data_IF_994356114653
#
_entry.id   IF_994356114653
#
_cell.length_a   1.000
_cell.length_b   1.000
_cell.length_c   1.000
_cell.angle_alpha   90.00
_cell.angle_beta   90.00
_cell.angle_gamma   90.00
#
_symmetry.space_group_name_H-M   'P 1'
#
loop_
_entity.id
_entity.type
_entity.pdbx_description
1 polymer ?
#
# COMPACT_ATOMS: atom_id res chain seq x y z
N UNK A 1 10.51 -26.41 7.23
CA UNK A 1 11.15 -25.69 6.47
C UNK A 1 10.81 -24.43 6.33
N UNK A 2 11.90 -23.27 5.98
CA UNK A 2 11.91 -21.97 6.24
C UNK A 2 12.14 -21.25 4.67
N UNK A 3 11.93 -20.56 4.12
CA UNK A 3 12.60 -19.36 3.17
C UNK A 3 12.46 -18.26 3.28
N UNK A 4 13.81 -17.86 3.08
CA UNK A 4 13.81 -15.99 3.56
C UNK A 4 13.81 -15.58 1.84
N UNK A 5 13.29 -14.26 1.65
CA UNK A 5 13.09 -13.40 0.28
C UNK A 5 13.58 -11.92 0.76
N UNK A 6 14.82 -11.79 -0.41
CA UNK A 6 15.19 -10.28 -0.22
C UNK A 6 14.37 -9.08 -0.79
N UNK A 7 14.29 -7.96 -0.84
CA UNK A 7 13.44 -7.00 -1.06
C UNK A 7 14.23 -5.98 -2.35
N UNK A 8 13.98 -5.44 -3.36
CA UNK A 8 15.11 -4.55 -3.97
C UNK A 8 16.35 -3.70 -3.49
N UNK A 9 17.59 -4.16 -5.16
CA UNK A 9 18.63 -3.82 -4.75
C UNK A 9 19.73 -4.50 -3.52
N UNK A 10 18.68 -5.60 -3.07
CA UNK A 10 19.81 -6.18 -2.09
C UNK A 10 19.37 -7.93 -3.04
N UNK A 11 20.47 -8.87 -2.12
CA UNK A 11 20.97 -10.09 -2.10
C UNK A 11 20.60 -11.18 -1.25
N UNK A 12 20.18 -12.23 -0.94
CA UNK A 12 20.21 -13.44 -0.05
C UNK A 12 21.67 -13.37 0.80
N UNK A 13 22.87 -12.54 0.38
CA UNK A 13 23.70 -12.30 1.54
C UNK A 13 23.15 -11.67 3.09
N UNK A 14 22.37 -10.95 2.55
CA UNK A 14 21.74 -9.58 3.69
C UNK A 14 21.09 -10.47 4.69
N UNK A 15 20.28 -11.58 4.38
CA UNK A 15 19.88 -12.29 5.39
C UNK A 15 20.17 -13.59 6.35
N UNK A 16 21.58 -13.49 6.06
CA UNK A 16 22.51 -14.40 6.77
C UNK A 16 22.43 -14.19 7.76
N UNK A 17 22.42 -12.87 8.74
CA UNK A 17 22.00 -12.96 9.98
C UNK A 17 20.53 -12.76 10.84
N UNK A 18 19.93 -12.68 9.72
CA UNK A 18 18.13 -12.95 10.18
C UNK A 18 18.54 -14.65 9.92
N UNK A 19 18.34 -14.97 8.84
CA UNK A 19 18.74 -16.52 8.79
C UNK A 19 19.47 -17.17 10.75
N UNK A 20 20.65 -17.02 10.36
CA UNK A 20 21.42 -17.82 11.92
C UNK A 20 20.46 -17.23 12.73
N UNK A 21 19.87 -16.11 12.92
CA UNK A 21 19.54 -15.47 14.56
C UNK A 21 17.78 -16.57 14.95
N UNK A 22 17.23 -16.91 13.87
CA UNK A 22 16.03 -17.94 13.55
C UNK A 22 16.55 -18.94 13.96
N UNK A 23 18.10 -19.91 13.59
CA UNK A 23 17.93 -20.90 14.24
C UNK A 23 18.23 -21.05 15.60
N UNK A 24 19.20 -19.94 15.60
CA UNK A 24 19.56 -20.29 17.24
C UNK A 24 18.52 -19.97 17.95
N UNK A 25 17.30 -19.00 18.00
CA UNK A 25 16.08 -19.18 18.71
C UNK A 25 14.98 -20.51 18.61
N UNK A 26 15.87 -21.35 18.15
CA UNK A 26 14.76 -22.48 18.08
C UNK A 26 13.34 -22.52 17.18
N UNK A 27 12.77 -21.48 16.20
CA UNK A 27 12.50 -21.44 15.15
C UNK A 27 12.74 -22.05 13.95
N UNK A 28 13.83 -22.07 13.48
CA UNK A 28 13.93 -23.27 12.07
C UNK A 28 15.22 -24.04 12.85
N UNK A 29 15.04 -25.29 12.60
CA UNK A 29 15.19 -26.62 13.42
C UNK A 29 16.88 -26.78 12.87
N UNK A 30 17.52 -26.07 11.96
CA UNK A 30 18.89 -26.16 11.16
C UNK A 30 19.08 -25.20 10.30
N UNK A 31 20.47 -24.40 10.19
CA UNK A 31 20.91 -23.88 8.68
C UNK A 31 19.91 -24.58 7.52
N UNK A 32 20.39 -26.13 7.45
CA UNK A 32 20.04 -26.78 6.36
C UNK A 32 18.49 -26.92 6.32
N UNK A 33 17.90 -26.16 6.70
CA UNK A 33 15.85 -25.88 6.70
C UNK A 33 15.90 -24.26 6.08
N UNK A 34 16.72 -23.55 6.25
CA UNK A 34 16.52 -22.45 6.07
C UNK A 34 17.30 -21.96 4.34
N UNK A 35 16.57 -21.87 3.77
CA UNK A 35 16.98 -21.38 2.46
C UNK A 35 16.50 -19.54 1.98
N UNK A 36 17.42 -19.42 1.50
CA UNK A 36 17.60 -18.04 1.19
C UNK A 36 17.26 -17.69 -0.75
N UNK A 37 16.21 -16.90 -0.77
CA UNK A 37 15.88 -16.56 -2.36
C UNK A 37 16.90 -15.65 -3.00
N UNK A 38 17.28 -15.24 -4.03
CA UNK A 38 18.14 -14.63 -4.57
C UNK A 38 17.42 -14.29 -5.80
N UNK A 39 17.07 -12.91 -6.13
CA UNK A 39 16.69 -12.41 -7.81
C UNK A 39 17.13 -11.47 -8.12
N UNK A 40 16.99 -11.19 -8.92
CA UNK A 40 17.60 -10.15 -10.16
C UNK A 40 16.45 -8.69 -10.00
N UNK A 41 17.15 -7.27 -9.25
CA UNK A 41 16.02 -6.84 -9.08
C UNK A 41 16.06 -5.37 -9.63
N UNK A 42 17.61 -4.98 -10.37
CA UNK A 42 17.97 -3.86 -10.90
C UNK A 42 18.06 -4.27 -12.49
N UNK A 43 18.13 -5.11 -13.12
CA UNK A 43 18.10 -5.31 -14.19
C UNK A 43 16.59 -4.43 -15.01
N UNK A 44 16.91 -3.72 -15.64
CA UNK A 44 15.69 -2.87 -15.99
C UNK A 44 14.40 -3.83 -17.38
N UNK A 45 15.18 -4.90 -17.90
CA UNK A 45 13.97 -5.49 -18.64
C UNK A 45 13.07 -6.92 -17.68
N UNK A 46 14.01 -7.04 -16.27
CA UNK A 46 13.01 -7.49 -15.48
C UNK A 46 11.74 -7.38 -14.86
N UNK A 47 10.80 -8.05 -15.21
CA UNK A 47 9.28 -7.86 -14.74
C UNK A 47 8.97 -8.75 -13.22
N UNK A 48 7.86 -8.60 -12.93
CA UNK A 48 7.50 -9.02 -11.38
C UNK A 48 6.59 -10.86 -11.76
N UNK A 49 6.42 -10.70 -13.45
CA UNK A 49 6.41 -11.88 -13.79
C UNK A 49 7.36 -12.88 -14.18
N UNK A 50 8.86 -12.60 -14.84
CA UNK A 50 9.47 -12.97 -14.78
C UNK A 50 10.27 -13.67 -13.49
N UNK A 51 10.03 -12.61 -12.27
CA UNK A 51 10.74 -13.37 -10.95
C UNK A 51 9.68 -13.76 -10.68
N UNK A 52 8.24 -13.87 -10.09
CA UNK A 52 7.78 -14.78 -10.15
C UNK A 52 7.33 -16.32 -10.43
N UNK A 53 7.70 -16.31 -12.44
CA UNK A 53 8.29 -17.53 -12.68
C UNK A 53 9.90 -18.26 -13.12
N UNK A 54 10.57 -17.73 -12.33
CA UNK A 54 11.92 -18.06 -11.92
C UNK A 54 11.82 -18.33 -10.59
N UNK A 55 11.18 -17.68 -9.72
CA UNK A 55 10.93 -18.08 -8.07
C UNK A 55 10.27 -19.47 -8.89
N UNK A 56 9.91 -19.73 -9.37
CA UNK A 56 8.62 -20.87 -8.93
C UNK A 56 9.46 -22.31 -9.68
N UNK A 57 10.17 -21.64 -10.58
CA UNK A 57 11.72 -22.78 -11.44
C UNK A 57 12.35 -22.81 -10.49
N UNK A 58 12.92 -22.29 -9.69
CA UNK A 58 13.95 -22.36 -8.30
C UNK A 58 13.19 -22.91 -7.16
N UNK A 59 12.31 -22.81 -7.09
CA UNK A 59 11.52 -23.88 -5.73
C UNK A 59 11.69 -25.24 -6.19
N UNK A 60 10.99 -25.23 -7.72
CA UNK A 60 10.94 -26.79 -8.69
C UNK A 60 12.93 -27.71 -8.64
N UNK A 61 13.42 -26.62 -8.74
CA UNK A 61 14.85 -27.00 -8.76
C UNK A 61 15.93 -27.16 -7.38
N UNK A 62 15.24 -26.58 -6.27
CA UNK A 62 15.52 -27.01 -5.21
C UNK A 62 14.67 -28.18 -4.06
N UNK A 63 13.73 -28.31 -4.76
CA UNK A 63 13.14 -29.75 -4.31
C UNK A 63 12.19 -28.95 -3.08
N UNK A 64 12.20 -27.77 -3.08
CA UNK A 64 11.09 -27.53 -2.25
C UNK A 64 9.46 -28.45 -2.01
N UNK A 65 9.21 -27.99 -0.71
CA UNK A 65 7.85 -28.39 -0.52
C UNK A 65 7.06 -27.91 -1.37
N UNK A 66 5.95 -28.45 -1.98
CA UNK A 66 4.60 -27.37 -2.38
C UNK A 66 3.58 -28.51 -1.81
N UNK A 67 3.15 -29.46 -1.05
CA UNK A 67 2.25 -29.52 -0.35
C UNK A 67 1.57 -28.79 0.59
N UNK A 68 0.36 -28.48 0.24
CA UNK A 68 -0.84 -27.30 1.01
C UNK A 68 -0.10 -26.76 2.59
N UNK A 69 0.21 -25.75 3.10
CA UNK A 69 0.74 -25.40 4.12
C UNK A 69 1.57 -26.01 4.37
N UNK A 70 2.82 -26.35 4.30
CA UNK A 70 4.01 -27.08 4.56
C UNK A 70 5.60 -26.09 4.64
N UNK A 71 4.99 -24.99 3.94
CA UNK A 71 6.67 -24.07 4.21
C UNK A 71 6.26 -22.64 5.02
N UNK A 72 7.09 -22.20 6.04
CA UNK A 72 7.20 -20.97 6.30
C UNK A 72 7.99 -20.30 5.55
N UNK A 73 7.82 -18.35 5.22
CA UNK A 73 8.31 -17.69 4.54
C UNK A 73 8.42 -16.68 5.05
N UNK A 74 9.71 -15.67 5.18
CA UNK A 74 9.78 -14.41 5.38
C UNK A 74 10.24 -13.74 4.32
N UNK A 75 9.50 -12.57 4.04
CA UNK A 75 9.98 -11.52 3.33
C UNK A 75 10.66 -9.98 3.47
N UNK A 76 11.61 -9.89 3.01
CA UNK A 76 11.72 -8.12 3.30
C UNK A 76 11.03 -7.17 2.04
N UNK A 77 10.43 -5.82 2.21
CA UNK A 77 10.41 -4.81 1.60
C UNK A 77 9.34 -5.73 0.21
N UNK A 78 10.02 -5.04 -0.94
CA UNK A 78 9.63 -5.83 -2.14
C UNK A 78 9.57 -7.43 -2.38
N UNK A 79 10.02 -7.63 -1.25
CA UNK A 79 10.17 -9.78 -1.31
C UNK A 79 8.51 -9.81 -0.98
N UNK A 80 7.50 -9.02 -0.71
CA UNK A 80 6.13 -9.44 0.04
C UNK A 80 5.34 -9.28 -1.49
N UNK A 81 5.58 -8.54 -2.31
CA UNK A 81 5.14 -8.22 -3.71
C UNK A 81 5.35 -9.68 -4.47
N UNK A 82 6.60 -10.46 -4.69
CA UNK A 82 7.26 -11.25 -5.00
C UNK A 82 6.62 -12.40 -4.92
N UNK A 83 6.54 -12.25 -3.46
CA UNK A 83 5.77 -13.53 -2.56
C UNK A 83 4.39 -14.04 -3.22
N UNK A 84 3.54 -12.92 -2.59
CA UNK A 84 2.40 -12.43 -3.17
C UNK A 84 1.57 -12.85 -4.36
N UNK A 85 2.78 -12.55 -5.82
CA UNK A 85 3.03 -12.54 -6.87
C UNK A 85 2.73 -14.49 -7.29
N UNK A 86 4.03 -14.87 -6.89
CA UNK A 86 3.92 -15.86 -6.93
C UNK A 86 2.54 -16.96 -6.50
N UNK A 87 2.47 -16.88 -5.72
CA UNK A 87 1.36 -17.61 -4.94
C UNK A 87 0.06 -17.33 -4.87
N UNK A 88 -0.34 -16.21 -5.79
CA UNK A 88 -1.63 -15.74 -6.72
C UNK A 88 -1.49 -16.54 -8.22
N UNK A 89 -0.03 -16.80 -8.82
CA UNK A 89 0.01 -17.19 -10.16
C UNK A 89 -0.43 -18.72 -10.32
N UNK A 90 0.60 -19.16 -9.69
CA UNK A 90 0.93 -20.79 -9.07
C UNK A 90 0.13 -21.96 -8.26
N UNK A 91 -0.99 -20.87 -7.84
CA UNK A 91 -1.86 -21.77 -6.47
C UNK A 91 -3.08 -21.62 -6.46
N UNK A 92 -3.97 -21.64 -5.46
CA UNK A 92 -4.60 -21.71 -5.49
C UNK A 92 -4.74 -21.74 -3.64
N UNK A 93 -5.97 -20.67 -2.81
CA UNK A 93 -6.13 -20.52 -1.44
C UNK A 93 -5.77 -21.91 -0.66
N UNK A 94 -6.38 -22.96 -1.30
CA UNK A 94 -6.53 -24.40 -0.90
C UNK A 94 -5.01 -25.37 -0.70
N UNK A 95 -4.66 -24.87 -2.09
CA UNK A 95 -2.89 -26.24 -2.49
C UNK A 95 -2.09 -25.00 -2.31
N UNK A 96 -2.26 -23.98 -1.77
CA UNK A 96 -0.71 -22.98 -1.75
C UNK A 96 0.04 -23.56 -0.52
N UNK A 97 1.50 -23.75 -0.60
CA UNK A 97 2.32 -24.19 0.29
C UNK A 97 2.80 -23.79 1.30
N UNK A 98 2.57 -22.30 1.37
CA UNK A 98 2.86 -21.26 2.74
C UNK A 98 1.97 -21.73 3.92
N UNK A 99 2.04 -21.82 4.65
CA UNK A 99 1.55 -22.13 5.86
C UNK A 99 1.79 -20.44 7.19
N UNK A 100 3.12 -20.03 7.30
CA UNK A 100 3.12 -18.85 7.84
C UNK A 100 3.73 -17.76 7.01
N UNK A 101 3.38 -16.52 6.77
CA UNK A 101 3.79 -15.47 5.78
C UNK A 101 4.29 -14.15 6.97
N UNK A 102 5.67 -14.85 7.47
CA UNK A 102 6.10 -12.95 8.29
C UNK A 102 6.64 -12.15 6.86
N UNK A 103 5.86 -10.94 7.20
CA UNK A 103 6.42 -9.60 5.75
C UNK A 103 7.35 -8.40 7.05
N UNK A 104 8.30 -8.34 6.71
CA UNK A 104 9.36 -7.64 7.01
C UNK A 104 9.50 -6.16 7.03
N UNK A 105 8.69 -5.03 6.86
CA UNK A 105 8.64 -4.09 6.22
C UNK A 105 8.14 -3.76 4.76
N UNK A 106 7.03 -5.21 4.12
CA UNK A 106 6.34 -4.65 2.83
C UNK A 106 6.15 -3.46 2.12
N UNK A 107 6.50 -3.44 1.07
CA UNK A 107 5.62 -2.35 0.57
C UNK A 107 4.41 -2.78 -0.57
N UNK A 108 3.69 -3.08 0.22
CA UNK A 108 2.06 -3.63 -0.37
C UNK A 108 1.33 -3.16 -1.27
N UNK A 109 1.24 -2.02 -1.00
CA UNK A 109 0.92 -0.55 -1.45
C UNK A 109 1.96 0.47 -2.13
N UNK A 110 3.51 -0.10 -2.29
CA UNK A 110 4.24 0.49 -3.09
C UNK A 110 5.38 1.40 -1.70
N UNK A 111 6.13 2.75 -1.97
CA UNK A 111 6.80 3.47 -1.62
C UNK A 111 7.48 4.65 -2.18
N UNK A 112 7.07 5.54 -1.08
CA UNK A 112 7.61 7.16 -1.49
C UNK A 112 9.13 6.92 -2.27
N UNK A 113 10.28 6.00 -2.23
CA UNK A 113 11.73 5.59 -2.48
C UNK A 113 11.53 5.54 -3.82
N UNK A 114 10.64 5.16 -4.54
CA UNK A 114 10.19 4.53 -5.70
C UNK A 114 10.58 5.18 -6.67
N UNK A 115 9.87 6.53 -6.74
CA UNK A 115 9.95 7.50 -7.78
C UNK A 115 10.84 8.50 -7.69
N UNK A 116 12.14 8.10 -6.45
CA UNK A 116 13.14 9.35 -5.90
C UNK A 116 14.36 8.93 -7.47
N UNK A 117 14.31 10.08 -7.76
CA UNK A 117 15.24 10.23 -9.33
C UNK A 117 16.19 9.26 -9.28
N UNK A 118 17.35 8.68 -10.47
CA UNK A 118 18.30 7.82 -10.10
C UNK A 118 19.95 7.95 -9.05
N UNK A 119 19.88 9.50 -9.16
CA UNK A 119 20.80 10.02 -8.44
C UNK A 119 20.83 10.21 -6.60
N UNK A 120 19.53 9.43 -6.56
CA UNK A 120 19.13 9.91 -5.21
C UNK A 120 18.68 8.61 -4.79
N UNK A 121 18.38 7.79 -5.60
CA UNK A 121 18.42 5.94 -4.89
C UNK A 121 19.73 5.50 -5.14
N UNK A 122 20.47 6.02 -6.00
CA UNK A 122 22.45 5.31 -5.92
C UNK A 122 23.10 5.70 -4.57
N UNK A 123 22.28 7.33 -4.35
CA UNK A 123 23.38 7.73 -2.62
C UNK A 123 22.80 7.27 -1.42
N UNK A 124 21.36 6.86 -1.53
CA UNK A 124 21.01 6.60 -0.78
C UNK A 124 21.29 4.67 -0.08
N UNK A 125 20.84 4.32 -1.72
CA UNK A 125 20.75 2.12 -1.75
C UNK A 125 22.57 2.18 -1.40
N UNK A 126 23.48 2.78 -1.76
CA UNK A 126 24.57 2.03 -2.35
C UNK A 126 25.64 3.12 -1.88
N UNK A 127 26.27 4.42 -1.85
CA UNK A 127 27.04 4.97 -1.42
C UNK A 127 27.93 4.80 -2.36
N UNK A 128 27.77 5.47 -3.78
CA UNK A 128 29.35 5.12 -4.48
C UNK A 128 29.94 3.53 -5.19
N UNK A 129 29.32 3.42 -4.67
CA UNK A 129 29.98 1.79 -5.04
C UNK A 129 28.64 0.55 -5.79
N UNK A 130 28.42 0.50 -6.84
CA UNK A 130 27.78 0.09 -7.87
C UNK A 130 28.37 0.29 -9.20
N UNK A 131 28.95 -1.23 -9.36
CA UNK A 131 29.58 -1.96 -10.81
C UNK A 131 28.41 -1.88 -12.02
N UNK A 132 27.31 -1.27 -11.85
CA UNK A 132 26.30 -1.40 -13.23
C UNK A 132 25.85 0.54 -12.76
N UNK A 133 26.43 1.30 -13.30
CA UNK A 133 25.72 2.72 -13.00
C UNK A 133 24.31 2.96 -13.61
N UNK A 134 24.00 2.30 -14.56
CA UNK A 134 22.71 2.78 -15.25
C UNK A 134 21.42 1.50 -15.08
N UNK A 135 21.88 0.73 -15.00
CA UNK A 135 20.03 0.21 -14.52
C UNK A 135 19.56 0.15 -12.65
N UNK A 136 18.31 0.13 -12.82
CA UNK A 136 17.77 0.46 -11.64
C UNK A 136 16.89 -0.53 -11.15
N UNK A 137 16.59 -1.02 -12.23
CA UNK A 137 14.83 -2.27 -12.24
C UNK A 137 14.00 -1.41 -11.89
N UNK A 138 13.91 -0.86 -13.52
CA UNK A 138 13.03 0.03 -13.88
C UNK A 138 11.09 -0.37 -13.92
N UNK A 139 10.79 -1.62 -13.96
CA UNK A 139 9.90 -2.19 -13.95
C UNK A 139 9.24 -2.73 -12.68
N UNK A 140 10.47 -3.36 -12.11
CA UNK A 140 10.62 -3.80 -10.09
C UNK A 140 10.11 -1.82 -9.59
N UNK A 141 10.95 -0.56 -9.50
CA UNK A 141 10.61 0.28 -9.50
C UNK A 141 8.63 0.62 -9.62
N UNK A 142 8.66 0.77 -10.58
CA UNK A 142 6.98 1.04 -11.59
C UNK A 142 5.74 0.27 -10.39
N UNK A 143 6.84 -1.14 -10.21
CA UNK A 143 5.51 -1.68 -9.10
C UNK A 143 5.47 -1.21 -8.03
N UNK A 144 6.68 -0.68 -7.50
CA UNK A 144 6.67 -0.53 -5.71
C UNK A 144 6.59 1.07 -5.56
N UNK A 145 5.90 1.86 -7.15
CA UNK A 145 5.70 3.35 -6.86
C UNK A 145 4.30 3.32 -6.20
N UNK A 146 4.63 4.72 -5.27
CA UNK A 146 2.98 4.71 -4.76
C UNK A 146 1.60 5.06 -5.77
N UNK A 147 0.64 4.29 -5.84
CA UNK A 147 -0.32 4.26 -6.88
C UNK A 147 -0.41 3.64 -7.79
N UNK A 148 1.07 2.36 -8.05
CA UNK A 148 1.17 1.66 -9.17
C UNK A 148 -0.24 1.11 -9.16
N UNK A 149 -0.58 0.49 -10.38
CA UNK A 149 -1.55 -0.11 -11.16
C UNK A 149 -1.07 -1.57 -10.67
N UNK A 150 0.31 -1.92 -10.88
CA UNK A 150 0.44 -3.58 -10.44
C UNK A 150 0.15 -3.72 -8.80
N UNK A 151 0.64 -2.78 -7.97
CA UNK A 151 0.32 -3.35 -6.28
C UNK A 151 -1.19 -3.55 -6.34
N UNK A 152 -2.10 -2.34 -6.79
CA UNK A 152 -3.70 -2.84 -7.10
C UNK A 152 -4.36 -3.65 -7.56
N UNK A 153 -3.48 -4.49 -8.64
CA UNK A 153 -4.18 -5.44 -9.15
C UNK A 153 -3.91 -6.48 -8.30
N UNK A 154 -2.87 -6.88 -8.18
CA UNK A 154 -2.49 -7.43 -6.57
C UNK A 154 -3.22 -7.81 -5.66
N UNK A 155 -3.85 -6.63 -4.81
CA UNK A 155 -4.71 -6.83 -4.12
C UNK A 155 -5.83 -7.32 -4.44
N UNK A 156 -6.72 -7.23 -5.60
CA UNK A 156 -7.65 -7.60 -6.15
C UNK A 156 -7.54 -8.83 -6.02
N UNK A 157 -6.12 -9.88 -6.49
CA UNK A 157 -6.18 -11.10 -7.03
C UNK A 157 -6.16 -11.76 -5.52
N UNK A 158 -5.66 -10.90 -4.33
CA UNK A 158 -5.62 -11.53 -3.07
C UNK A 158 -6.55 -11.40 -1.67
N UNK A 159 -6.72 -10.06 -1.78
CA UNK A 159 -7.72 -9.19 -0.73
C UNK A 159 -8.94 -9.16 -0.97
N UNK A 160 -9.46 -8.99 -2.49
CA UNK A 160 -10.63 -8.60 -2.80
C UNK A 160 -11.29 -9.60 -3.82
N UNK A 161 -10.70 -10.70 -4.11
CA UNK A 161 -11.30 -11.78 -4.93
C UNK A 161 -12.29 -12.65 -3.89
N UNK A 162 -12.98 -13.50 -4.30
CA UNK A 162 -14.07 -14.08 -4.32
C UNK A 162 -13.27 -15.22 -2.67
N UNK A 163 -12.13 -15.68 -3.52
CA UNK A 163 -11.22 -16.30 -2.58
C UNK A 163 -10.22 -16.15 -1.55
N UNK A 164 -10.24 -17.00 -0.16
CA UNK A 164 -9.91 -16.16 0.58
C UNK A 164 -8.73 -16.55 0.81
N UNK A 165 -7.27 -16.30 0.80
CA UNK A 165 -5.81 -16.40 0.50
C UNK A 165 -5.42 -16.45 2.10
N UNK A 166 -5.77 -15.50 3.21
CA UNK A 166 -5.03 -15.45 4.26
C UNK A 166 -6.32 -15.64 5.61
N UNK A 167 -5.66 -16.34 6.88
CA UNK A 167 -6.22 -16.56 8.08
C UNK A 167 -6.44 -17.96 8.36
N UNK A 168 -6.78 -18.42 9.50
CA UNK A 168 -6.97 -19.85 9.78
C UNK A 168 -7.63 -21.17 9.04
N UNK A 169 -6.30 -21.67 8.94
CA UNK A 169 -7.01 -23.16 7.45
C UNK A 169 -6.42 -22.14 6.32
N UNK A 170 -5.77 -21.15 6.03
CA UNK A 170 -4.49 -20.54 4.95
C UNK A 170 -3.58 -20.31 5.39
N UNK A 171 -3.15 -19.17 4.88
CA UNK A 171 -1.55 -18.47 4.97
C UNK A 171 -2.04 -17.60 6.16
N UNK A 172 -1.20 -18.10 7.27
CA UNK A 172 -0.82 -16.97 8.78
C UNK A 172 -0.31 -15.94 8.42
N UNK A 173 -0.67 -14.81 7.51
CA UNK A 173 0.54 -13.71 7.40
C UNK A 173 0.14 -12.27 8.78
N UNK A 174 1.70 -12.08 8.95
CA UNK A 174 2.02 -11.28 10.09
C UNK A 174 2.50 -10.21 9.39
N UNK A 175 2.03 -8.66 9.08
CA UNK A 175 3.32 -7.85 8.57
C UNK A 175 3.84 -6.66 9.90
N UNK A 176 5.22 -6.83 10.22
CA UNK A 176 5.73 -5.98 11.00
C UNK A 176 6.78 -4.68 10.03
N UNK A 177 6.32 -3.48 10.39
CA UNK A 177 6.94 -2.38 10.01
C UNK A 177 7.67 -0.98 10.85
N UNK A 178 8.53 -0.50 11.07
CA UNK A 178 9.36 0.24 11.75
C UNK A 178 8.49 1.72 11.62
N UNK A 179 8.70 2.34 12.44
CA UNK A 179 7.87 3.43 12.94
C UNK A 179 9.31 4.89 12.59
N UNK A 180 10.38 4.34 12.99
CA UNK A 180 11.40 5.18 12.47
C UNK A 180 12.75 5.62 11.00
N UNK A 181 12.77 7.12 11.24
CA UNK A 181 13.41 7.29 9.45
C UNK A 181 14.77 6.60 9.91
N UNK A 182 15.73 6.79 9.15
CA UNK A 182 17.45 6.91 8.64
C UNK A 182 17.65 7.89 9.41
N UNK A 183 18.97 7.61 10.45
CA UNK A 183 20.36 9.01 10.26
C UNK A 183 21.02 8.63 9.50
N UNK A 184 22.01 9.95 9.56
CA UNK A 184 23.24 10.53 8.62
C UNK A 184 22.41 10.94 7.02
N UNK A 185 23.15 11.03 6.04
CA UNK A 185 22.82 11.21 4.93
C UNK A 185 21.81 10.63 4.57
N UNK A 186 21.08 9.49 4.81
CA UNK A 186 20.12 8.17 4.75
C UNK A 186 18.83 9.13 4.79
N UNK A 187 18.92 10.03 5.94
CA UNK A 187 17.47 10.66 6.38
C UNK A 187 17.14 11.49 5.03
N UNK A 188 17.83 11.73 4.20
CA UNK A 188 17.30 12.60 3.42
C UNK A 188 15.54 11.43 2.27
N UNK A 189 15.73 10.26 3.11
CA UNK A 189 14.88 9.48 2.39
C UNK A 189 13.24 9.78 3.12
N UNK A 190 13.44 9.81 4.44
CA UNK A 190 12.50 9.85 5.49
C UNK A 190 11.39 11.09 4.81
N UNK A 191 10.10 10.30 5.41
CA UNK A 191 9.05 10.97 5.17
C UNK A 191 8.08 10.98 6.51
N UNK A 192 7.35 11.61 7.19
CA UNK A 192 6.23 11.13 8.08
C UNK A 192 5.26 10.13 7.83
N UNK A 193 5.38 9.24 8.64
CA UNK A 193 4.66 7.88 8.68
C UNK A 193 5.20 7.12 8.12
N UNK A 194 6.62 7.00 7.62
CA UNK A 194 7.01 6.05 7.40
C UNK A 194 8.50 5.80 8.49
N UNK A 195 9.00 3.67 7.50
CA UNK A 195 10.03 3.62 8.37
C UNK A 195 11.34 3.72 7.93
N UNK A 196 11.16 5.35 6.97
CA UNK A 196 12.51 5.78 6.20
C UNK A 196 12.32 5.29 4.89
N UNK A 197 11.88 4.01 4.67
CA UNK A 197 11.69 3.72 3.22
C UNK A 197 9.78 3.32 2.76
N UNK A 198 9.40 2.91 3.69
CA UNK A 198 8.27 2.38 3.33
C UNK A 198 7.11 2.98 4.27
N UNK A 199 5.98 3.37 3.63
CA UNK A 199 4.81 4.04 4.75
C UNK A 199 4.17 2.86 6.00
N UNK A 200 3.81 3.30 6.88
CA UNK A 200 3.94 2.50 7.35
C UNK A 200 2.04 2.34 6.85
N UNK A 201 1.32 2.63 6.72
CA UNK A 201 0.11 2.76 5.77
C UNK A 201 0.02 1.86 4.43
N UNK A 202 1.56 1.88 3.42
CA UNK A 202 1.45 1.03 3.16
C UNK A 202 2.23 -0.23 2.90
N UNK A 203 2.17 -0.39 3.87
CA UNK A 203 2.84 -2.16 4.13
C UNK A 203 1.74 -2.82 4.58
N UNK A 204 0.93 -2.32 5.53
CA UNK A 204 -0.19 -3.08 6.34
C UNK A 204 -1.26 -3.53 5.36
N UNK A 205 -1.50 -5.22 4.88
CA UNK A 205 -2.07 -5.91 4.03
C UNK A 205 -3.39 -5.58 4.28
N UNK A 206 -4.51 -5.21 5.33
CA UNK A 206 -5.48 -4.32 5.35
C UNK A 206 -6.35 -3.75 4.58
N UNK A 207 -6.35 -4.11 3.56
CA UNK A 207 -6.85 -2.56 2.58
C UNK A 207 -8.54 -2.67 2.56
N UNK A 208 -9.06 -1.23 2.18
CA UNK A 208 -9.92 -1.15 2.19
C UNK A 208 -10.54 -0.85 0.81
N UNK A 209 -11.54 -1.52 -0.20
CA UNK A 209 -12.03 -0.55 -1.43
C UNK A 209 -13.40 0.19 -0.76
N UNK A 210 -12.99 1.24 -1.85
CA UNK A 210 -14.17 2.00 -1.92
C UNK A 210 -14.78 2.62 -3.51
N UNK A 211 -15.41 2.10 -3.52
CA UNK A 211 -16.51 2.61 -5.48
C UNK A 211 -17.16 3.69 -4.97
N UNK A 212 -16.89 4.39 -5.86
CA UNK A 212 -16.89 6.02 -5.92
C UNK A 212 -17.79 6.23 -7.25
N UNK A 213 -19.23 5.52 -7.76
CA UNK A 213 -19.83 6.25 -9.05
C UNK A 213 -20.62 7.11 -9.22
N UNK A 214 -20.28 8.60 -9.69
CA UNK A 214 -20.67 9.52 -10.17
C UNK A 214 -21.04 9.66 -11.52
N UNK A 215 -21.23 8.71 -12.39
CA UNK A 215 -21.70 8.54 -13.80
C UNK A 215 -23.15 7.94 -14.14
N UNK A 216 -23.42 7.59 -13.08
CA UNK A 216 -25.26 7.00 -12.99
C UNK A 216 -25.43 8.46 -12.31
N UNK A 217 -25.47 9.18 -11.90
CA UNK A 217 -25.78 10.50 -10.91
C UNK A 217 -24.67 11.59 -10.86
N UNK A 218 -24.47 12.25 -11.23
CA UNK A 218 -23.48 12.97 -10.72
C UNK A 218 -23.77 13.84 -9.85
N UNK A 219 -24.36 14.00 -9.57
CA UNK A 219 -25.38 15.14 -8.49
C UNK A 219 -25.48 14.51 -7.28
N UNK A 220 -25.49 13.38 -7.04
CA UNK A 220 -25.51 11.63 -5.69
C UNK A 220 -24.95 10.94 -5.91
N UNK A 221 -23.19 10.60 -6.29
CA UNK A 221 -22.62 9.40 -6.47
C UNK A 221 -22.55 8.07 -5.60
N UNK A 222 -22.97 7.29 -5.99
CA UNK A 222 -23.48 5.85 -5.28
C UNK A 222 -21.72 5.48 -4.32
N UNK A 223 -21.96 4.31 -3.54
CA UNK A 223 -20.64 4.12 -3.19
C UNK A 223 -21.24 2.94 -2.14
N UNK A 224 -20.37 2.00 -2.33
CA UNK A 224 -19.50 0.99 -2.37
C UNK A 224 -18.29 0.90 -1.56
N UNK A 225 -18.64 0.58 -0.13
CA UNK A 225 -17.42 -0.73 0.41
C UNK A 225 -17.05 -1.78 0.33
N UNK A 226 -16.34 -1.96 -0.04
CA UNK A 226 -15.61 -3.84 0.50
C UNK A 226 -14.44 -4.17 1.07
N UNK A 227 -14.57 -4.24 2.47
CA UNK A 227 -13.65 -4.94 3.19
C UNK A 227 -12.65 -5.89 2.30
N UNK A 228 -11.41 -6.03 3.10
CA UNK A 228 -10.80 -7.10 2.41
C UNK A 228 -11.27 -8.32 3.02
N UNK A 229 -11.30 -9.31 2.39
CA UNK A 229 -10.91 -10.90 2.80
C UNK A 229 -10.34 -11.48 3.54
N UNK A 230 -10.60 -12.31 4.68
CA UNK A 230 -9.27 -12.93 5.31
C UNK A 230 -8.84 -12.46 6.23
N UNK A 231 -7.93 -13.07 7.39
CA UNK A 231 -7.43 -12.30 8.80
C UNK A 231 -5.92 -11.73 8.27
N UNK A 232 -5.36 -11.05 9.02
CA UNK A 232 -3.83 -10.15 8.48
C UNK A 232 -3.34 -10.08 10.37
N UNK A 233 -2.63 -10.24 10.63
CA UNK A 233 -1.90 -9.82 11.95
C UNK A 233 -0.99 -8.59 11.45
N UNK A 234 -0.80 -7.24 11.91
CA UNK A 234 0.05 -6.39 11.47
C UNK A 234 0.38 -5.71 13.25
N UNK A 235 1.95 -4.96 13.19
CA UNK A 235 2.32 -4.41 13.94
C UNK A 235 3.48 -3.10 13.48
N UNK A 236 2.81 -1.99 14.06
CA UNK A 236 3.89 -0.84 13.38
C UNK A 236 4.97 -0.65 15.18
N UNK A 237 5.88 -0.92 14.78
CA UNK A 237 7.22 -1.06 16.08
C UNK A 237 7.66 0.45 15.81
N UNK A 238 7.83 0.84 17.07
CA UNK A 238 8.97 2.27 17.41
C UNK A 238 10.08 1.80 17.43
N UNK A 239 11.11 2.55 17.16
CA UNK A 239 12.31 2.54 17.25
C UNK A 239 12.91 1.73 16.04
N UNK A 240 12.41 0.75 15.32
CA UNK A 240 12.86 0.47 14.26
C UNK A 240 12.78 1.31 12.82
N UNK A 241 13.36 1.20 11.81
CA UNK A 241 13.58 1.28 10.87
C UNK A 241 13.61 0.26 9.61
N UNK A 242 13.53 0.34 8.61
CA UNK A 242 13.06 0.15 7.19
C UNK A 242 14.30 -1.06 7.63
N UNK A 243 15.56 -1.15 7.66
CA UNK A 243 16.97 -2.09 7.74
C UNK A 243 16.72 -2.90 9.30
N UNK A 244 16.43 -2.07 10.30
CA UNK A 244 16.50 -2.88 11.51
C UNK A 244 15.76 -4.05 12.08
N UNK A 245 14.22 -3.62 11.40
CA UNK A 245 12.75 -4.70 11.64
C UNK A 245 13.56 -5.73 11.11
N UNK A 246 14.43 -5.92 9.59
CA UNK A 246 14.94 -7.16 9.32
C UNK A 246 16.14 -7.36 9.75
N UNK A 247 16.67 -7.46 10.73
CA UNK A 247 17.83 -7.67 11.61
C UNK A 247 19.65 -7.05 10.62
N UNK A 248 18.82 -5.85 10.09
CA UNK A 248 20.06 -5.37 9.20
C UNK A 248 21.13 -3.86 10.21
N UNK A 249 21.98 -3.70 10.13
CA UNK A 249 22.87 -2.35 10.65
C UNK A 249 22.51 -2.70 12.02
N UNK A 250 22.76 -3.79 12.59
CA UNK A 250 23.14 -3.95 14.06
C UNK A 250 21.31 -3.73 14.87
N UNK A 251 19.83 -4.31 14.16
CA UNK A 251 19.08 -4.39 14.77
C UNK A 251 18.61 -5.62 15.59
N UNK A 252 18.09 -5.67 16.09
CA UNK A 252 16.67 -4.82 15.80
C UNK A 252 16.98 -3.95 16.78
N UNK A 253 16.36 -2.68 16.91
CA UNK A 253 16.60 -1.69 18.12
C UNK A 253 15.38 -1.77 19.19
N UNK A 254 14.32 -2.65 19.14
CA UNK A 254 12.96 -2.86 19.75
C UNK A 254 13.29 -4.35 20.30
N UNK A 255 12.98 -4.27 21.34
CA UNK A 255 13.38 -5.99 21.96
C UNK A 255 11.78 -6.85 21.80
N UNK A 256 11.06 -5.88 21.68
CA UNK A 256 9.54 -6.48 21.16
C UNK A 256 9.79 -7.17 19.77
N UNK A 257 10.52 -6.64 19.12
CA UNK A 257 10.68 -7.22 16.93
C UNK A 257 10.98 -8.60 17.49
N UNK A 258 11.83 -9.59 18.14
CA UNK A 258 12.58 -10.73 17.90
C UNK A 258 10.73 -11.42 18.31
N UNK A 259 10.47 -10.91 19.73
CA UNK A 259 9.32 -11.68 20.02
C UNK A 259 7.96 -11.79 19.12
N UNK A 260 7.92 -10.75 18.47
CA UNK A 260 6.89 -10.50 17.27
C UNK A 260 7.22 -11.73 15.93
N UNK A 261 8.49 -11.74 15.67
CA UNK A 261 9.16 -12.49 14.68
C UNK A 261 8.78 -14.03 15.06
N UNK A 262 9.11 -14.25 16.21
CA UNK A 262 9.34 -15.72 16.82
C UNK A 262 7.45 -16.08 17.07
N UNK A 263 6.85 -15.30 17.31
CA UNK A 263 5.11 -15.52 17.56
C UNK A 263 4.67 -15.66 16.57
N UNK A 264 4.82 -15.02 14.72
CA UNK A 264 4.36 -14.97 13.80
C UNK A 264 4.86 -16.47 13.57
N UNK A 265 6.38 -16.81 13.32
CA UNK A 265 6.86 -17.80 12.68
C UNK A 265 6.10 -19.37 13.46
N UNK A 266 6.36 -19.26 14.25
CA UNK A 266 5.39 -20.27 15.70
C UNK A 266 4.04 -20.14 15.32
N UNK A 267 3.27 -19.22 15.16
CA UNK A 267 1.94 -19.51 15.85
C UNK A 267 1.01 -20.61 14.85
N UNK A 268 -0.47 -21.05 15.12
CA UNK A 268 -1.09 -21.90 14.96
C UNK A 268 -2.70 -21.08 14.44
N UNK A 269 -3.18 -22.08 13.60
CA UNK A 269 -4.31 -21.63 13.48
C UNK A 269 -5.34 -21.21 14.93
N UNK A 270 -5.45 -21.72 15.93
CA UNK A 270 -6.21 -21.61 16.87
C UNK A 270 -5.86 -20.08 17.49
N UNK A 271 -4.17 -19.87 17.77
CA UNK A 271 -3.87 -18.75 18.03
C UNK A 271 -3.80 -17.26 17.40
N UNK A 272 -3.64 -17.64 16.17
CA UNK A 272 -3.63 -16.29 15.96
C UNK A 272 -4.76 -15.34 15.22
N UNK A 273 -6.30 -15.81 16.10
CA UNK A 273 -6.81 -13.97 16.32
C UNK A 273 -6.43 -13.93 17.53
N UNK A 274 -5.77 -14.39 18.44
CA UNK A 274 -5.06 -13.70 19.87
C UNK A 274 -3.80 -12.99 19.48
N UNK A 275 -2.83 -13.39 17.91
CA UNK A 275 -1.98 -12.37 17.84
C UNK A 275 -2.32 -11.57 17.08
N UNK A 276 -3.66 -11.17 16.19
CA UNK A 276 -4.26 -9.96 15.58
C UNK A 276 -4.60 -9.44 16.47
N UNK A 277 -5.18 -9.41 17.66
CA UNK A 277 -5.50 -8.58 18.97
C UNK A 277 -4.40 -8.07 19.81
N UNK A 278 -2.97 -8.82 20.19
CA UNK A 278 -1.84 -8.50 20.64
C UNK A 278 -1.49 -7.35 19.89
N UNK A 279 -1.58 -7.85 18.34
CA UNK A 279 -0.39 -7.07 17.74
C UNK A 279 -1.59 -5.20 17.17
N UNK A 280 -2.28 -5.36 17.69
CA UNK A 280 -3.25 -4.47 16.88
C UNK A 280 -3.33 -3.29 18.21
N UNK A 281 -3.39 -4.11 19.79
CA UNK A 281 -3.31 -3.07 21.08
C UNK A 281 -1.78 -2.54 20.79
N UNK A 282 -1.08 -3.28 20.87
CA UNK A 282 0.70 -3.03 20.54
C UNK A 282 0.68 -1.37 19.50
N UNK A 283 -0.09 -1.85 18.87
CA UNK A 283 0.37 -0.89 17.19
C UNK A 283 -0.38 0.27 17.73
N UNK A 284 -1.86 0.42 18.47
CA UNK A 284 -2.66 1.38 18.84
C UNK A 284 -1.44 1.82 19.96
N UNK A 285 -1.10 1.40 21.31
CA UNK A 285 -0.31 1.97 22.34
C UNK A 285 0.48 2.63 21.61
N UNK A 286 1.44 2.15 20.45
CA UNK A 286 2.58 2.81 19.84
C UNK A 286 2.06 4.25 19.36
N UNK A 287 0.84 4.05 18.62
CA UNK A 287 0.26 5.65 17.46
C UNK A 287 0.00 6.28 19.06
N UNK A 288 -0.87 5.86 20.57
CA UNK A 288 -0.85 7.31 21.66
C UNK A 288 0.20 7.72 22.13
N UNK A 289 1.07 6.85 21.85
CA UNK A 289 2.84 7.50 22.95
C UNK A 289 3.12 8.28 21.37
N UNK A 290 3.60 8.06 20.17
CA UNK A 290 3.71 8.50 19.37
C UNK A 290 3.04 10.18 18.37
N UNK A 291 1.52 10.22 19.24
CA UNK A 291 1.28 11.46 18.83
C UNK A 291 1.58 12.72 18.58
N UNK A 292 2.27 13.22 19.91
CA UNK A 292 2.87 14.40 19.86
C UNK A 292 3.90 14.68 18.54
N UNK A 293 4.49 13.55 17.81
CA UNK A 293 5.39 13.87 16.88
C UNK A 293 4.56 13.48 15.53
N UNK A 294 4.75 14.31 14.62
CA UNK A 294 4.27 14.03 13.47
C UNK A 294 5.00 13.26 12.90
N UNK A 295 6.58 12.90 12.99
CA UNK A 295 6.87 11.28 12.39
C UNK A 295 6.76 10.36 12.52
N UNK A 296 5.49 10.08 13.42
CA UNK A 296 4.80 9.22 14.60
C UNK A 296 3.67 9.02 14.38
N UNK A 297 3.42 10.08 13.92
CA UNK A 297 1.64 10.09 13.87
C UNK A 297 0.86 8.52 13.32
N UNK A 298 -0.60 9.01 13.38
CA UNK A 298 -1.28 7.61 12.53
C UNK A 298 -1.07 8.55 11.20
N UNK A 299 -1.25 7.96 10.25
CA UNK A 299 -1.18 8.03 8.78
C UNK A 299 -2.17 7.00 7.85
N UNK A 300 -2.63 7.75 6.81
CA UNK A 300 -3.41 6.60 5.93
C UNK A 300 -3.21 6.81 4.21
N UNK A 301 -2.47 5.37 3.87
CA UNK A 301 -2.83 5.67 2.53
C UNK A 301 -3.66 5.65 1.50
N UNK A 302 -4.36 6.77 0.85
CA UNK A 302 -5.20 6.30 0.16
C UNK A 302 -5.49 6.46 -1.26
N UNK A 303 -5.17 5.70 -2.25
CA UNK A 303 -5.11 5.53 -3.77
C UNK A 303 -6.10 6.00 -4.29
N UNK A 304 -6.47 6.80 -5.24
CA UNK A 304 -7.45 6.41 -6.08
C UNK A 304 -7.11 6.34 -7.55
N UNK A 305 -7.52 5.71 -8.11
CA UNK A 305 -8.21 5.49 -9.79
C UNK A 305 -9.05 5.98 -10.52
N UNK A 306 -9.35 6.87 -11.13
CA UNK A 306 -10.13 7.86 -11.88
C UNK A 306 -10.18 7.22 -13.46
N UNK A 307 -11.35 6.71 -13.80
CA UNK A 307 -12.31 6.51 -15.10
C UNK A 307 -13.44 6.86 -15.63
N UNK A 308 -13.73 7.05 -16.97
CA UNK A 308 -14.84 7.43 -17.29
C UNK A 308 -15.70 6.54 -17.45
N UNK A 309 -17.27 6.33 -17.95
CA UNK A 309 -18.28 5.46 -17.75
C UNK A 309 -17.78 4.86 -18.91
N UNK A 310 -17.18 4.88 -19.81
CA UNK A 310 -16.81 4.05 -20.90
C UNK A 310 -14.71 2.85 -20.89
N UNK A 311 -14.86 3.57 -19.31
CA UNK A 311 -13.59 2.68 -19.23
C UNK A 311 -12.37 3.51 -19.53
N UNK A 312 -12.45 5.03 -19.78
CA UNK A 312 -11.51 5.36 -20.40
C UNK A 312 -10.66 5.65 -19.10
N UNK A 313 -9.35 5.96 -18.66
CA UNK A 313 -9.06 6.72 -17.40
C UNK A 313 -8.67 8.03 -17.94
N UNK A 314 -8.66 8.85 -16.64
CA UNK A 314 -9.23 10.26 -16.74
C UNK A 314 -7.80 10.74 -15.97
N UNK A 315 -6.75 11.08 -16.98
CA UNK A 315 -5.55 11.55 -16.22
C UNK A 315 -5.12 13.13 -15.65
N UNK A 316 -5.71 13.85 -16.37
CA UNK A 316 -6.27 15.26 -15.58
C UNK A 316 -7.78 15.75 -14.72
N UNK A 317 -7.25 15.93 -13.26
CA UNK A 317 -8.14 15.67 -12.19
C UNK A 317 -7.91 16.44 -11.31
N UNK A 318 -8.37 17.09 -10.53
CA UNK A 318 -8.14 17.34 -9.01
C UNK A 318 -9.49 16.61 -8.02
N UNK A 319 -8.89 16.45 -7.03
CA UNK A 319 -10.00 15.59 -6.11
C UNK A 319 -9.77 16.51 -4.64
N UNK A 320 -10.81 17.27 -4.36
CA UNK A 320 -10.90 18.17 -3.61
C UNK A 320 -11.32 17.31 -2.18
N UNK A 321 -10.91 17.77 -1.03
CA UNK A 321 -11.45 17.66 -0.08
C UNK A 321 -11.24 18.77 1.14
N UNK A 322 -13.06 18.82 1.43
CA UNK A 322 -13.28 20.10 2.32
C UNK A 322 -14.27 20.13 3.11
N UNK A 323 -14.66 20.95 3.97
CA UNK A 323 -15.28 21.15 5.02
C UNK A 323 -16.27 22.41 4.77
N UNK A 324 -17.57 21.64 5.21
CA UNK A 324 -18.58 23.70 4.88
C UNK A 324 -19.13 23.95 6.50
N UNK A 325 -19.31 24.82 6.99
CA UNK A 325 -19.45 25.57 7.89
C UNK A 325 -21.33 24.54 8.34
N UNK A 326 -21.08 24.60 10.20
CA UNK A 326 -22.05 24.06 10.61
C UNK A 326 -23.72 24.28 9.95
N UNK A 327 -24.58 24.05 9.10
CA UNK A 327 -25.84 24.21 8.86
C UNK A 327 -25.86 24.99 7.36
N UNK A 328 -24.79 25.27 6.78
CA UNK A 328 -24.78 25.73 5.50
C UNK A 328 -24.22 25.26 4.44
N UNK A 329 -24.42 25.20 3.03
CA UNK A 329 -23.71 24.32 2.18
C UNK A 329 -22.18 25.53 1.31
N UNK A 330 -21.94 26.35 2.89
CA UNK A 330 -20.76 27.27 2.36
C UNK A 330 -19.64 26.52 2.69
N UNK A 331 -18.60 26.43 2.20
CA UNK A 331 -17.09 26.04 2.69
C UNK A 331 -16.77 26.97 3.44
N UNK A 332 -16.14 26.15 4.83
CA UNK A 332 -15.31 26.78 6.10
C UNK A 332 -13.75 26.73 5.17
N UNK A 333 -13.54 27.86 5.21
CA UNK A 333 -12.23 28.35 4.13
C UNK A 333 -10.83 27.93 5.77
N UNK A 334 -11.18 28.43 6.89
CA UNK A 334 -10.24 27.96 7.68
C UNK A 334 -10.06 26.44 7.95
N UNK A 335 -11.18 25.89 8.07
CA UNK A 335 -11.02 24.54 8.40
C UNK A 335 -10.63 23.53 6.93
N UNK A 336 -11.36 24.34 5.97
CA UNK A 336 -10.48 23.31 4.66
C UNK A 336 -9.05 23.80 4.71
N UNK A 337 -8.37 24.83 4.86
CA UNK A 337 -7.08 25.00 4.68
C UNK A 337 -6.65 24.41 6.11
N UNK A 338 -6.55 23.77 6.98
CA UNK A 338 -6.34 23.11 7.78
C UNK A 338 -6.79 21.50 7.15
N UNK A 339 -7.37 21.18 6.48
CA UNK A 339 -7.63 19.86 6.07
C UNK A 339 -6.40 19.99 4.87
N UNK A 340 -6.23 20.93 3.51
CA UNK A 340 -5.39 20.72 2.86
C UNK A 340 -3.89 20.62 3.12
N UNK A 341 -3.28 21.50 4.40
CA UNK A 341 -2.09 21.66 4.39
C UNK A 341 -1.51 20.43 5.95
N UNK A 342 -2.29 20.28 6.63
CA UNK A 342 -1.98 19.32 7.54
C UNK A 342 -2.75 18.22 7.48
N UNK A 343 -3.67 17.59 7.00
CA UNK A 343 -4.54 16.24 7.19
C UNK A 343 -3.79 15.94 5.63
N UNK A 344 -3.97 16.59 4.80
CA UNK A 344 -3.69 16.16 3.30
C UNK A 344 -2.17 16.23 2.66
N UNK A 345 -1.34 15.44 4.08
CA UNK A 345 0.00 15.87 3.95
C UNK A 345 0.88 15.71 2.41
N UNK A 346 0.61 14.86 1.60
CA UNK A 346 1.04 14.50 0.63
C UNK A 346 0.23 13.87 -0.73
N UNK A 347 0.51 14.76 -1.90
CA UNK A 347 -0.28 14.07 -3.07
C UNK A 347 0.88 13.31 -4.07
N UNK A 348 0.58 12.02 -4.53
CA UNK A 348 1.98 11.43 -5.40
C UNK A 348 0.56 10.73 -6.75
N UNK A 349 1.09 11.94 -8.13
CA UNK A 349 0.66 10.94 -9.14
C UNK A 349 1.66 10.06 -9.75
N UNK A 350 1.25 8.91 -9.95
CA UNK A 350 2.23 7.59 -10.64
C UNK A 350 2.17 7.65 -11.88
N UNK A 351 3.54 7.66 -12.20
CA UNK A 351 4.67 8.33 -13.25
C UNK A 351 3.55 7.94 -14.45
N UNK A 352 3.51 6.76 -14.64
CA UNK A 352 3.13 5.88 -16.02
C UNK A 352 1.72 6.75 -16.43
N UNK A 353 0.99 7.03 -15.49
CA UNK A 353 -0.55 7.19 -15.38
C UNK A 353 -1.18 7.97 -14.31
N UNK A 354 -1.35 9.70 -14.42
CA UNK A 354 -2.07 10.05 -13.71
C UNK A 354 -3.31 9.75 -12.97
N UNK A 355 -4.26 9.21 -13.46
CA UNK A 355 -5.37 8.90 -13.34
C UNK A 355 -5.23 7.90 -12.54
N UNK A 356 -4.21 7.49 -11.71
CA UNK A 356 -3.51 6.70 -10.39
C UNK A 356 -3.17 7.89 -9.43
N UNK A 357 -3.61 8.08 -8.22
CA UNK A 357 -2.72 9.11 -7.22
C UNK A 357 -2.89 8.57 -5.76
N UNK A 358 -1.98 8.68 -5.01
CA UNK A 358 -1.59 8.34 -3.83
C UNK A 358 -2.03 9.42 -2.76
N UNK A 359 -2.72 9.79 -2.14
CA UNK A 359 -2.92 10.36 -1.37
C UNK A 359 -2.65 10.19 0.35
N UNK A 360 -2.11 10.58 0.51
CA UNK A 360 -1.63 10.87 2.34
C UNK A 360 -1.99 11.57 3.19
N UNK A 361 -3.31 10.90 4.40
CA UNK A 361 -4.13 11.73 5.34
C UNK A 361 -2.86 11.65 6.58
N UNK A 362 -2.62 11.96 7.53
CA UNK A 362 -2.53 12.68 8.72
C UNK A 362 -3.96 11.88 9.58
N UNK A 363 -4.61 11.14 10.09
CA UNK A 363 -5.68 10.34 10.40
C UNK A 363 -5.90 10.88 11.84
N UNK A 364 -4.33 11.29 12.56
CA UNK A 364 -4.07 11.83 13.58
C UNK A 364 -5.11 13.30 14.12
N UNK A 365 -4.32 14.32 13.06
CA UNK A 365 -5.17 15.58 12.83
C UNK A 365 -6.34 15.98 12.43
N UNK A 366 -6.31 15.05 11.10
CA UNK A 366 -8.31 14.29 10.46
C UNK A 366 -9.10 14.34 12.03
N UNK A 367 -8.91 13.60 12.76
CA UNK A 367 -9.70 12.69 13.88
C UNK A 367 -10.15 14.28 14.94
N UNK A 368 -8.77 14.72 15.27
CA UNK A 368 -8.91 16.45 16.22
C UNK A 368 -9.76 17.33 15.75
N UNK A 369 -9.15 17.47 14.66
CA UNK A 369 -9.90 18.67 13.71
C UNK A 369 -11.60 18.65 13.00
N UNK A 370 -11.50 17.38 12.42
CA UNK A 370 -12.64 16.96 11.91
C UNK A 370 -14.02 16.25 12.64
N UNK A 371 -13.22 14.86 12.87
CA UNK A 371 -14.33 13.64 13.24
C UNK A 371 -14.75 14.15 15.01
N UNK A 372 -13.77 14.90 15.51
CA UNK A 372 -14.16 14.82 17.20
C UNK A 372 -15.04 16.00 17.67
N UNK A 373 -14.63 17.05 16.25
CA UNK A 373 -15.55 18.12 16.15
C UNK A 373 -17.01 18.32 15.64
N UNK A 374 -16.98 16.48 15.27
CA UNK A 374 -18.51 16.56 14.34
C UNK A 374 -18.71 17.39 13.23
N UNK A 375 -17.77 18.30 12.16
CA UNK A 375 -17.80 18.67 11.08
C UNK A 375 -17.49 17.72 9.92
N UNK A 376 -18.68 18.39 9.13
CA UNK A 376 -18.75 17.76 7.36
C UNK A 376 -17.22 17.30 6.87
N UNK A 377 -17.22 16.51 6.12
CA UNK A 377 -16.12 15.83 5.12
C UNK A 377 -16.74 15.93 3.75
N UNK A 378 -16.44 16.23 3.06
CA UNK A 378 -17.07 16.14 1.62
C UNK A 378 -15.84 15.57 0.59
N UNK A 379 -15.97 14.82 -0.19
CA UNK A 379 -15.04 14.40 -1.44
C UNK A 379 -15.36 15.00 -2.69
N UNK A 380 -15.16 16.22 -3.35
CA UNK A 380 -15.77 16.04 -4.64
C UNK A 380 -14.45 15.95 -6.11
N UNK A 381 -14.74 15.93 -7.30
CA UNK A 381 -13.63 16.18 -8.17
C UNK A 381 -14.16 16.88 -9.62
N UNK A 382 -13.11 17.42 -9.99
CA UNK A 382 -13.02 18.39 -11.31
C UNK A 382 -11.93 17.55 -12.00
N UNK A 383 -12.66 17.10 -13.51
CA UNK A 383 -11.77 16.69 -14.32
C UNK A 383 -12.06 17.09 -15.94
N UNK A 384 -10.55 17.29 -16.42
CA UNK A 384 -10.40 17.51 -18.01
C UNK A 384 -10.39 16.39 -19.12
N UNK A 385 -11.04 16.82 -19.87
CA UNK A 385 -11.03 18.38 -20.74
C UNK A 385 -12.65 18.57 -20.17
N UNK A 386 -12.98 19.88 -20.22
CA UNK A 386 -14.12 20.73 -19.72
C UNK A 386 -15.03 20.40 -21.22
N UNK A 387 -16.22 19.68 -21.06
CA UNK A 387 -17.22 19.69 -22.22
C UNK A 387 -17.51 21.06 -22.78
N UNK A 388 -18.12 21.85 -21.84
CA UNK A 388 -17.88 23.72 -22.35
C UNK A 388 -16.76 24.11 -22.63
N UNK A 389 -15.68 23.82 -23.15
CA UNK A 389 -14.46 24.56 -23.47
C UNK A 389 -14.07 23.89 -24.75
N UNK A 390 -14.53 22.12 -24.94
CA UNK A 390 -13.89 21.40 -25.86
C UNK A 390 -15.12 21.47 -27.14
N UNK A 391 -16.33 21.79 -26.76
CA UNK A 391 -17.60 22.26 -27.34
C UNK A 391 -17.77 20.88 -28.08
N UNK A 392 -17.49 19.59 -27.91
CA UNK A 392 -17.60 18.28 -28.59
C UNK A 392 -17.63 17.07 -27.44
N UNK A 393 -16.69 16.79 -27.24
CA UNK A 393 -16.96 16.03 -25.48
C UNK A 393 -15.46 15.85 -24.22
N UNK A 394 -16.32 15.29 -23.48
CA UNK A 394 -15.49 16.12 -22.14
C UNK A 394 -16.30 15.42 -20.99
N UNK A 395 -16.03 16.09 -19.83
CA UNK A 395 -16.55 15.68 -19.01
C UNK A 395 -16.98 17.46 -18.14
N UNK A 396 -18.31 17.51 -17.39
CA UNK A 396 -19.05 18.53 -17.07
C UNK A 396 -19.06 18.43 -15.41
N UNK A 397 -17.81 18.81 -14.68
CA UNK A 397 -17.83 18.81 -13.45
C UNK A 397 -17.10 19.92 -12.63
N UNK A 398 -16.98 21.55 -12.93
CA UNK A 398 -16.55 22.56 -12.36
C UNK A 398 -17.73 23.44 -12.38
N UNK A 399 -18.95 23.26 -12.64
CA UNK A 399 -19.85 24.14 -11.99
C UNK A 399 -20.93 23.87 -11.08
N UNK A 400 -21.58 24.76 -10.44
CA UNK A 400 -21.76 24.07 -9.08
C UNK A 400 -23.12 22.91 -9.23
N UNK A 401 -23.09 22.71 -10.10
CA UNK A 401 -24.51 21.20 -10.24
C UNK A 401 -24.25 20.62 -11.32
N UNK A 402 -22.90 20.78 -11.76
CA UNK A 402 -22.13 19.75 -12.62
C UNK A 402 -22.20 18.42 -12.16
N UNK A 403 -21.46 18.47 -10.77
CA UNK A 403 -21.11 17.06 -10.05
C UNK A 403 -21.76 17.19 -8.31
N UNK A 404 -22.26 16.62 -7.93
CA UNK A 404 -21.82 16.53 -6.47
C UNK A 404 -21.05 16.56 -5.55
N UNK A 405 -21.24 15.80 -4.38
CA UNK A 405 -20.28 15.21 -3.41
C UNK A 405 -20.74 14.10 -2.77
N UNK A 406 -19.22 13.36 -2.49
CA UNK A 406 -18.91 12.01 -1.31
C UNK A 406 -19.28 12.73 -0.38
N UNK A 407 -20.27 12.75 0.32
CA UNK A 407 -20.61 13.68 1.88
C UNK A 407 -20.24 12.05 2.93
N UNK A 408 -19.00 12.64 3.76
CA UNK A 408 -18.25 11.67 5.00
C UNK A 408 -19.03 11.90 6.27
N UNK A 409 -20.51 11.54 6.50
CA UNK A 409 -21.04 11.57 7.52
C UNK A 409 -19.70 11.40 9.14
N UNK A 410 -20.04 11.60 10.11
CA UNK A 410 -18.81 11.07 11.34
C UNK A 410 -18.28 9.51 11.45
N UNK A 411 -19.69 8.76 10.84
CA UNK A 411 -19.49 7.56 10.99
C UNK A 411 -18.69 6.67 9.72
N UNK A 412 -19.40 7.56 8.54
CA UNK A 412 -18.25 7.22 7.26
C UNK A 412 -17.01 7.50 7.65
N UNK A 413 -16.94 8.93 8.16
CA UNK A 413 -15.04 9.31 8.24
C UNK A 413 -14.73 8.52 9.52
N UNK A 414 -14.96 7.89 10.49
CA UNK A 414 -14.59 6.87 11.56
C UNK A 414 -14.18 5.42 10.72
N UNK A 415 -15.03 5.12 9.56
CA UNK A 415 -14.59 3.75 9.02
C UNK A 415 -14.29 4.09 7.77
N UNK A 416 -13.47 5.10 7.38
CA UNK A 416 -12.81 5.18 6.01
C UNK A 416 -11.08 5.80 6.50
N UNK A 417 -11.29 6.50 7.46
CA UNK A 417 -9.85 6.96 7.67
C UNK A 417 -9.33 6.50 9.25
N UNK A 418 -8.93 5.38 9.30
CA UNK A 418 -8.18 4.29 10.02
C UNK A 418 -6.68 4.62 9.73
N UNK A 419 -5.94 4.96 11.24
CA UNK A 419 -4.53 4.95 10.63
C UNK A 419 -3.95 3.50 10.22
N UNK A 420 -3.10 3.58 9.50
CA UNK A 420 -1.71 2.67 9.36
C UNK A 420 -2.25 1.42 8.24
N UNK A 421 -3.53 2.15 7.34
CA UNK A 421 -4.52 1.42 6.37
C UNK A 421 -4.13 2.16 4.78
N UNK A 422 -4.15 1.10 4.33
CA UNK A 422 -4.45 1.72 2.59
C UNK A 422 -6.07 1.83 2.27
N UNK A 423 -6.71 2.44 1.76
CA UNK A 423 -7.80 2.60 1.24
C UNK A 423 -7.51 2.42 -0.68
N UNK A 424 -8.35 2.18 -1.20
CA UNK A 424 -8.30 2.14 -2.51
C UNK A 424 -9.47 2.57 -2.99
N UNK A 425 -9.74 3.62 -4.12
CA UNK A 425 -11.05 4.21 -4.47
C UNK A 425 -10.97 4.22 -5.87
N UNK A 426 -12.05 3.39 -5.95
CA UNK A 426 -11.99 3.42 -7.60
C UNK A 426 -13.37 4.54 -7.96
N UNK A 427 -12.91 5.25 -8.29
CA UNK A 427 -13.78 6.11 -9.27
C UNK A 427 -14.09 6.63 -10.59
N UNK A 428 -14.99 6.68 -10.66
CA UNK A 428 -16.17 6.79 -12.27
C UNK A 428 -17.13 7.84 -12.40
N UNK A 429 -16.51 8.91 -13.44
CA UNK A 429 -17.59 10.03 -13.63
C UNK A 429 -18.02 9.77 -15.29
N UNK A 430 -18.82 10.79 -15.28
CA UNK A 430 -19.58 10.68 -16.75
C UNK A 430 -18.95 11.48 -17.62
N UNK A 431 -18.72 10.69 -18.58
CA UNK A 431 -18.08 11.35 -19.76
C UNK A 431 -19.28 11.70 -20.99
N UNK A 432 -19.78 12.80 -21.34
CA UNK A 432 -20.25 13.34 -22.14
C UNK A 432 -20.21 13.78 -23.41
N UNK A 433 -21.32 13.95 -24.47
CA UNK A 433 -20.70 14.04 -25.78
C UNK A 433 -21.37 15.39 -26.25
N UNK A 434 -21.71 16.27 -27.25
CA UNK A 434 -22.45 17.56 -27.45
C UNK A 434 -23.44 16.55 -28.85
N UNK A 435 -24.15 17.08 -29.49
CA UNK A 435 -25.32 16.53 -30.20
C UNK A 435 -24.04 16.50 -31.60
N UNK A 436 -23.55 17.41 -31.74
CA UNK A 436 -22.62 17.57 -33.13
C UNK A 436 -21.35 16.47 -33.16
N UNK A 437 -20.74 15.95 -32.30
CA UNK A 437 -20.10 14.79 -32.66
C UNK A 437 -20.80 13.71 -33.96
N UNK A 438 -22.06 13.73 -33.61
CA UNK A 438 -22.58 12.55 -34.35
C UNK A 438 -24.17 12.92 -34.73
N UNK A 439 -24.09 13.77 -36.28
CA UNK A 439 -25.52 14.01 -36.94
C UNK A 439 -25.96 13.37 -38.19
N UNK A 440 -27.18 12.43 -37.78
CA UNK A 440 -27.56 12.22 -38.81
C UNK A 440 -28.24 13.00 -40.00
N UNK A 441 -28.01 13.63 -40.86
CA UNK A 441 -28.52 13.84 -42.25
C UNK A 441 -29.27 13.64 -43.30
N UNK A 442 -30.84 13.99 -43.79
CA UNK A 442 -31.20 13.43 -44.38
C UNK A 442 -30.38 13.56 -45.90
N UNK A 443 -30.59 12.35 -46.78
CA UNK A 443 -30.22 12.59 -47.86
C UNK A 443 -31.39 13.56 -48.71
N UNK A 444 -30.31 14.53 -49.60
CA UNK A 444 -30.87 16.18 -50.17
C UNK A 444 -32.02 15.41 -51.36
#
# INVERSE_FOLDING_TARGET
MLVIIHGWSDTHSSFRTLGRRLVSEGIADDVAHVRLGDYISLDDAVTFNDIAHALNAAWARASLPTQPRSVDVVVHSTGGLVIRHWMTEFFKPSTNPIRRLLMLAPANFGSPLAHKGRSFAGRIIKGFKSDKPFQTGTHILKGLELASPYSWELAQRDRFSSDVWYGPGRVLCTVLVGTSGYSGISAAANEAGTDGTVRVSTANLDPLLLRLDFAANPETPTRKLQAANGAIAFARVPHENHSTIALKENGPKNDVTMDFIRRALQITDAQFPQLIADLDAHSQKAREQGADKPFTQGYQNTVVRLSDNYGAFVKDFFLEVFSTRPGTDKVDDALTRKIQEDVLTKVHAYGDNSAYRSLLFNTTVLLEAVTRQRRSLSLSVTAEPDIRLTRSAGYRTFGYNDIGNADLTVSHQRSLFVPDRTVLIDLVIRREQMPEVFEMRPLK
#
